data_IF_058460799647
#
_entry.id   IF_058460799647
#
_cell.length_a   1.000
_cell.length_b   1.000
_cell.length_c   1.000
_cell.angle_alpha   90.00
_cell.angle_beta   90.00
_cell.angle_gamma   90.00
#
_symmetry.space_group_name_H-M   'P 1'
#
loop_
_entity.id
_entity.type
_entity.pdbx_description
1 polymer ?
#
# COMPACT_ATOMS: atom_id res chain seq x y z
N UNK A 1 -41.53 19.58 6.88
CA UNK A 1 -39.95 19.57 6.00
C UNK A 1 -40.98 19.03 4.69
N UNK A 2 -41.10 19.70 3.87
CA UNK A 2 -42.01 18.93 2.71
C UNK A 2 -40.69 18.22 1.82
N UNK A 3 -41.05 17.36 0.48
CA UNK A 3 -41.01 16.41 0.37
C UNK A 3 -39.58 17.12 -0.95
N UNK A 4 -39.80 18.60 -1.61
CA UNK A 4 -38.74 19.25 -2.11
C UNK A 4 -37.63 19.38 -1.07
N UNK A 5 -38.03 20.16 0.02
CA UNK A 5 -36.68 20.15 0.77
C UNK A 5 -35.82 19.15 1.06
N UNK A 6 -37.04 17.67 1.42
CA UNK A 6 -36.24 16.67 1.41
C UNK A 6 -35.23 15.92 0.85
N UNK A 7 -35.64 15.95 -1.14
CA UNK A 7 -35.14 16.38 -2.01
C UNK A 7 -33.46 16.68 -2.14
N UNK A 8 -33.79 17.75 -1.97
CA UNK A 8 -32.56 19.23 -1.87
C UNK A 8 -31.47 18.39 -1.01
N UNK A 9 -32.13 18.05 -0.31
CA UNK A 9 -31.07 17.52 1.44
C UNK A 9 -30.13 16.34 0.98
N UNK A 10 -30.97 15.48 -0.17
CA UNK A 10 -30.99 14.48 -0.26
C UNK A 10 -29.67 14.56 -1.25
N UNK A 11 -30.11 15.34 -2.65
CA UNK A 11 -29.13 16.01 -3.52
C UNK A 11 -27.76 16.31 -2.58
N UNK A 12 -27.82 16.97 -1.71
CA UNK A 12 -26.33 18.26 -1.21
C UNK A 12 -25.60 16.58 -0.31
N UNK A 13 -26.51 15.54 0.36
CA UNK A 13 -25.39 14.64 0.88
C UNK A 13 -25.09 13.66 0.19
N UNK A 14 -25.51 13.42 -1.08
CA UNK A 14 -24.87 12.54 -2.28
C UNK A 14 -23.95 13.24 -2.80
N UNK A 15 -23.71 14.57 -2.91
CA UNK A 15 -22.80 15.47 -3.74
C UNK A 15 -21.80 15.31 -3.21
N UNK A 16 -21.61 15.34 -1.02
CA UNK A 16 -21.30 15.04 -0.32
C UNK A 16 -20.17 13.87 -0.43
N UNK A 17 -21.01 12.72 -0.42
CA UNK A 17 -20.13 11.16 -0.72
C UNK A 17 -19.81 10.78 -1.89
N UNK A 18 -20.13 11.89 -2.83
CA UNK A 18 -19.56 11.20 -4.13
C UNK A 18 -17.96 11.90 -3.72
N UNK A 19 -18.05 13.23 -3.41
CA UNK A 19 -16.58 13.66 -3.52
C UNK A 19 -15.98 12.97 -2.31
N UNK A 20 -16.39 12.41 -0.93
CA UNK A 20 -15.69 11.29 -0.28
C UNK A 20 -15.35 10.19 -1.13
N UNK A 21 -15.98 9.74 -1.76
CA UNK A 21 -16.04 8.47 -2.18
C UNK A 21 -14.59 8.75 -3.35
N UNK A 22 -14.24 9.83 -3.73
CA UNK A 22 -13.46 10.10 -4.96
C UNK A 22 -12.26 10.44 -4.22
N UNK A 23 -12.35 11.01 -2.97
CA UNK A 23 -10.99 11.43 -2.33
C UNK A 23 -10.15 9.87 -1.93
N UNK A 24 -11.41 9.28 -1.35
CA UNK A 24 -10.97 7.80 -0.93
C UNK A 24 -10.18 7.20 -1.91
N UNK A 25 -10.82 6.85 -3.09
CA UNK A 25 -10.12 6.46 -4.46
C UNK A 25 -8.93 7.00 -4.49
N UNK A 26 -8.77 8.78 -4.43
CA UNK A 26 -7.36 8.81 -4.63
C UNK A 26 -6.16 8.20 -3.92
N UNK A 27 -6.57 8.19 -3.02
CA UNK A 27 -5.81 7.74 -1.73
C UNK A 27 -5.48 6.13 -1.64
N UNK A 28 -6.57 5.86 -2.05
CA UNK A 28 -6.10 4.09 -2.23
C UNK A 28 -4.93 3.82 -3.43
N UNK A 29 -5.30 4.62 -4.50
CA UNK A 29 -4.61 4.54 -5.49
C UNK A 29 -3.33 4.98 -5.30
N UNK A 30 -3.03 6.11 -4.22
CA UNK A 30 -1.95 6.47 -3.56
C UNK A 30 -0.77 5.48 -3.28
N UNK A 31 -1.73 4.64 -2.44
CA UNK A 31 -0.98 3.66 -1.55
C UNK A 31 -1.03 2.69 -2.32
N UNK A 32 -1.74 2.10 -2.87
CA UNK A 32 -1.33 0.88 -3.77
C UNK A 32 0.07 1.20 -4.33
N UNK A 33 0.38 2.39 -4.73
CA UNK A 33 1.52 2.86 -6.21
C UNK A 33 2.41 3.16 -4.85
N UNK A 34 2.86 3.20 -3.50
CA UNK A 34 3.26 3.00 -2.85
C UNK A 34 3.97 1.77 -2.54
N UNK A 35 3.06 1.05 -2.00
CA UNK A 35 3.12 -0.53 -1.53
C UNK A 35 4.12 -1.24 -2.87
N UNK A 36 3.81 -1.15 -4.22
CA UNK A 36 4.05 -1.85 -5.40
C UNK A 36 5.79 -0.86 -5.34
N UNK A 37 5.97 -0.08 -4.78
CA UNK A 37 7.37 0.61 -4.69
C UNK A 37 8.25 -0.28 -3.85
N UNK A 38 7.23 0.33 -2.32
CA UNK A 38 7.93 -0.65 -1.53
C UNK A 38 8.58 -2.10 -1.80
N UNK A 39 7.38 -2.84 -2.59
CA UNK A 39 7.74 -3.83 -2.74
C UNK A 39 9.23 -4.37 -3.71
N UNK A 40 8.90 -3.72 -4.71
CA UNK A 40 9.89 -3.51 -5.69
C UNK A 40 11.70 -2.86 -4.44
N UNK A 41 11.78 -2.05 -4.08
CA UNK A 41 13.02 -1.96 -3.03
C UNK A 41 12.96 -3.13 -2.23
N UNK A 42 11.69 -3.85 -1.87
CA UNK A 42 12.45 -4.73 -0.63
C UNK A 42 13.07 -6.12 -1.49
N UNK A 43 12.75 -6.20 -2.66
CA UNK A 43 13.06 -7.56 -3.62
C UNK A 43 14.76 -7.08 -4.26
N UNK A 44 14.85 -5.54 -4.27
CA UNK A 44 16.11 -5.56 -4.26
C UNK A 44 17.34 -5.65 -3.26
N UNK A 45 16.59 -5.13 -2.31
CA UNK A 45 17.40 -5.14 -1.05
C UNK A 45 17.56 -6.60 -0.94
N UNK A 46 17.01 -7.63 -0.52
CA UNK A 46 16.89 -9.11 -0.65
C UNK A 46 18.07 -9.70 -1.63
N UNK A 47 18.18 -8.51 -2.95
CA UNK A 47 19.06 -9.73 -4.28
C UNK A 47 20.50 -8.84 -3.60
N UNK A 48 20.24 -7.72 -3.30
CA UNK A 48 21.70 -7.18 -2.89
C UNK A 48 22.76 -7.86 -1.33
N UNK A 49 21.29 -7.93 -0.55
CA UNK A 49 22.23 -8.96 0.77
C UNK A 49 22.29 -10.36 0.37
N UNK A 50 21.82 -10.97 -1.35
CA UNK A 50 22.35 -12.07 -1.30
C UNK A 50 23.83 -12.28 -2.01
N UNK A 51 23.62 -11.33 -2.44
CA UNK A 51 24.58 -10.79 -3.52
C UNK A 51 26.08 -11.23 -2.34
N UNK A 52 25.77 -10.54 -1.29
CA UNK A 52 26.69 -9.72 -0.38
C UNK A 52 27.35 -10.99 0.01
N UNK A 53 26.31 -12.00 0.62
CA UNK A 53 26.73 -13.29 1.03
C UNK A 53 27.45 -14.21 0.42
N UNK A 54 27.66 -13.96 -1.22
CA UNK A 54 27.33 -15.04 -2.05
C UNK A 54 29.35 -14.35 -2.44
N UNK A 55 29.22 -12.97 -2.14
CA UNK A 55 30.79 -12.00 -2.58
C UNK A 55 31.53 -12.54 -1.15
N UNK A 56 30.91 -12.61 -0.09
CA UNK A 56 31.65 -13.19 1.03
C UNK A 56 32.29 -14.20 1.47
N UNK A 57 31.56 -15.30 0.80
CA UNK A 57 30.95 -16.39 1.46
C UNK A 57 31.03 -16.77 2.83
N UNK A 58 30.37 -15.46 3.25
CA UNK A 58 30.05 -15.88 4.85
C UNK A 58 28.60 -15.97 4.89
N UNK A 59 28.10 -16.41 6.48
CA UNK A 59 26.36 -17.14 6.03
C UNK A 59 25.80 -16.16 7.34
N UNK A 60 24.54 -15.60 7.26
CA UNK A 60 23.88 -14.97 8.16
C UNK A 60 24.24 -15.67 9.28
N UNK A 61 24.85 -14.80 10.93
CA UNK A 61 24.84 -14.93 11.60
C UNK A 61 23.80 -15.48 12.26
N UNK A 62 22.27 -15.12 12.61
CA UNK A 62 21.23 -15.56 13.01
C UNK A 62 21.00 -17.15 11.97
N UNK A 63 21.40 -17.38 11.52
CA UNK A 63 20.84 -18.67 10.42
C UNK A 63 20.98 -19.89 11.34
N UNK A 64 20.46 -20.62 11.25
CA UNK A 64 20.48 -21.86 11.97
C UNK A 64 21.48 -22.81 10.58
N UNK A 65 22.61 -23.35 11.24
CA UNK A 65 22.80 -24.64 10.84
C UNK A 65 22.48 -25.46 10.12
N UNK A 66 22.44 -26.16 9.39
CA UNK A 66 21.88 -26.51 8.14
C UNK A 66 21.28 -28.17 8.44
N UNK A 67 22.39 -28.55 9.40
CA UNK A 67 22.46 -30.08 9.41
C UNK A 67 21.09 -30.06 10.70
N UNK A 68 20.97 -30.10 11.07
CA UNK A 68 19.95 -30.84 11.96
C UNK A 68 19.30 -31.80 11.74
#
# INVERSE_FOLDING_TARGET
>A
MNIEERLENLEIKITYMEDFLKQIQEVAVGQSKEIDKLKAENRLMIQKIKELIEETGEEIPNRKPPHY
#
